data_IF_525186899909
#
_entry.id   IF_525186899909
#
_cell.length_a   1.000
_cell.length_b   1.000
_cell.length_c   1.000
_cell.angle_alpha   90.00
_cell.angle_beta   90.00
_cell.angle_gamma   90.00
#
_symmetry.space_group_name_H-M   'P 1'
#
loop_
_entity.id
_entity.type
_entity.pdbx_description
1 polymer ?
#
# COMPACT_ATOMS: atom_id res chain seq x y z
N UNK A 1 4.68 38.53 -53.75
CA UNK A 1 4.86 39.82 -52.88
C UNK A 1 5.63 39.74 -51.46
N UNK A 2 6.62 39.91 -51.71
CA UNK A 2 7.61 40.93 -51.18
C UNK A 2 7.45 41.46 -49.90
N UNK A 3 8.93 41.18 -48.98
CA UNK A 3 10.15 41.15 -48.85
C UNK A 3 10.67 40.96 -47.53
N UNK A 4 12.12 40.42 -47.61
CA UNK A 4 13.31 40.54 -47.52
C UNK A 4 13.30 40.51 -45.17
N UNK A 5 14.03 39.54 -45.15
CA UNK A 5 15.28 39.38 -45.53
C UNK A 5 16.00 38.18 -43.99
N UNK A 6 16.71 37.42 -44.91
CA UNK A 6 17.99 36.54 -44.35
C UNK A 6 18.97 36.59 -43.31
N UNK A 7 19.38 35.45 -42.68
CA UNK A 7 20.49 35.06 -41.95
C UNK A 7 21.63 35.58 -43.02
N UNK A 8 23.16 35.50 -42.08
CA UNK A 8 24.26 35.34 -42.15
C UNK A 8 25.00 35.00 -41.05
N UNK A 9 25.74 33.94 -40.80
CA UNK A 9 26.87 33.58 -40.10
C UNK A 9 28.34 33.79 -40.67
N UNK A 10 29.73 33.99 -39.63
CA UNK A 10 30.52 33.88 -40.16
C UNK A 10 31.82 34.23 -40.34
N UNK A 11 33.05 34.23 -39.37
CA UNK A 11 34.64 34.50 -39.53
C UNK A 11 35.06 35.98 -40.13
N UNK A 12 36.10 36.02 -39.31
CA UNK A 12 37.18 36.11 -39.75
C UNK A 12 38.36 35.75 -38.38
N UNK A 13 39.08 35.14 -38.35
CA UNK A 13 40.49 35.12 -37.62
C UNK A 13 41.58 35.98 -37.92
N UNK A 14 42.57 36.45 -37.14
CA UNK A 14 43.89 36.77 -36.96
C UNK A 14 44.33 37.55 -36.11
N UNK A 15 45.12 36.66 -35.25
CA UNK A 15 45.93 37.71 -34.22
C UNK A 15 47.88 37.66 -35.24
N UNK A 16 48.64 37.93 -34.45
CA UNK A 16 48.82 38.46 -32.76
C UNK A 16 49.91 39.43 -32.32
N UNK A 17 50.30 39.29 -31.27
CA UNK A 17 51.62 39.50 -30.33
C UNK A 17 51.57 41.16 -29.88
N UNK A 18 52.44 41.72 -28.67
CA UNK A 18 53.08 41.26 -28.04
C UNK A 18 53.18 42.49 -26.73
N UNK A 19 53.65 41.68 -25.41
CA UNK A 19 54.85 42.17 -24.70
C UNK A 19 54.66 43.32 -23.16
N UNK A 20 54.45 42.52 -22.33
CA UNK A 20 55.16 42.44 -20.99
C UNK A 20 55.72 44.20 -20.45
N UNK A 21 55.18 43.93 -19.31
CA UNK A 21 56.09 44.30 -17.83
C UNK A 21 55.58 45.95 -17.08
N UNK A 22 55.30 45.77 -15.45
CA UNK A 22 55.80 46.61 -14.81
C UNK A 22 55.37 48.19 -14.57
N UNK A 23 55.20 48.42 -13.58
CA UNK A 23 54.95 48.22 -11.66
C UNK A 23 53.94 48.74 -10.72
N UNK A 24 54.28 48.32 -9.30
CA UNK A 24 54.14 48.93 -8.04
C UNK A 24 52.69 50.07 -7.67
N UNK A 25 52.22 50.43 -6.33
CA UNK A 25 52.42 49.50 -5.39
C UNK A 25 51.27 50.20 -4.31
N UNK A 26 51.21 48.87 -3.42
CA UNK A 26 51.15 49.05 -2.10
C UNK A 26 51.42 47.61 -1.71
N UNK A 27 52.75 47.38 -0.76
CA UNK A 27 52.94 46.49 0.58
C UNK A 27 52.90 47.71 1.48
N UNK A 28 52.37 47.09 2.90
CA UNK A 28 52.41 47.71 4.31
C UNK A 28 52.35 46.93 5.54
N UNK A 29 52.14 45.85 6.12
CA UNK A 29 52.03 46.17 7.45
C UNK A 29 51.00 44.79 7.71
N UNK A 30 51.08 43.80 7.60
CA UNK A 30 50.30 42.94 8.98
C UNK A 30 51.07 41.84 8.84
N UNK A 31 52.41 41.37 8.97
CA UNK A 31 52.92 40.37 9.42
C UNK A 31 53.83 39.67 10.43
N UNK A 32 52.85 39.75 11.30
CA UNK A 32 52.79 39.74 12.97
C UNK A 32 52.05 39.45 13.58
N UNK A 33 51.01 38.44 14.23
CA UNK A 33 50.07 37.87 15.30
C UNK A 33 49.66 37.05 14.79
N UNK A 34 49.49 36.19 13.83
CA UNK A 34 48.73 34.93 13.70
C UNK A 34 49.21 33.74 13.99
N UNK A 35 49.92 33.44 14.48
CA UNK A 35 51.02 32.35 14.68
C UNK A 35 50.52 31.93 16.96
N UNK A 36 49.78 31.42 16.96
CA UNK A 36 50.01 30.85 18.35
C UNK A 36 48.28 30.69 18.67
N UNK A 37 48.06 29.58 18.83
CA UNK A 37 46.30 29.85 19.35
C UNK A 37 45.17 29.46 18.24
N UNK A 38 45.27 29.04 16.97
CA UNK A 38 44.21 28.17 16.31
C UNK A 38 44.34 26.79 16.71
N UNK A 39 43.52 26.01 17.56
CA UNK A 39 43.34 24.72 17.37
C UNK A 39 43.81 23.83 16.34
N UNK A 40 43.97 22.89 16.02
CA UNK A 40 43.86 22.30 14.76
C UNK A 40 42.09 21.88 14.20
N UNK A 41 42.10 22.98 13.87
CA UNK A 41 40.64 22.58 13.17
C UNK A 41 40.72 22.40 11.99
N UNK A 42 39.65 21.25 11.50
CA UNK A 42 39.14 20.94 10.17
C UNK A 42 40.16 19.91 9.59
N UNK A 43 40.79 19.08 9.98
CA UNK A 43 40.92 17.84 8.75
C UNK A 43 39.96 16.82 9.17
N UNK A 44 38.77 16.57 8.38
CA UNK A 44 38.02 15.99 8.18
C UNK A 44 38.01 14.51 8.08
N UNK A 45 39.40 14.29 8.12
CA UNK A 45 39.63 12.23 8.22
C UNK A 45 39.79 12.35 10.20
N UNK A 46 39.44 13.09 10.78
CA UNK A 46 40.10 13.08 12.13
C UNK A 46 38.39 13.10 13.06
N UNK A 47 37.53 13.43 12.74
CA UNK A 47 35.95 13.29 13.31
C UNK A 47 35.16 11.90 12.75
N UNK A 48 35.73 11.64 11.57
CA UNK A 48 35.25 10.14 11.39
C UNK A 48 36.38 9.09 11.62
N UNK A 49 37.36 9.20 12.13
CA UNK A 49 38.46 8.46 12.83
C UNK A 49 37.99 8.51 14.46
N UNK A 50 37.79 9.44 14.92
CA UNK A 50 37.49 9.72 16.47
C UNK A 50 36.39 8.97 17.11
N UNK A 51 35.10 8.72 15.81
CA UNK A 51 33.75 8.41 16.17
C UNK A 51 34.28 7.07 16.21
N UNK A 52 34.70 6.63 15.40
CA UNK A 52 34.51 5.42 14.69
C UNK A 52 33.68 4.69 14.54
N UNK A 53 33.25 4.73 13.50
CA UNK A 53 31.85 3.31 12.60
C UNK A 53 31.22 2.50 13.76
N UNK A 54 30.27 3.38 15.15
CA UNK A 54 29.61 2.07 15.81
C UNK A 54 28.75 1.11 14.82
N UNK A 55 29.19 -0.09 15.70
CA UNK A 55 28.49 -1.53 14.43
C UNK A 55 27.17 -1.04 14.45
N UNK A 56 26.52 -0.86 13.51
CA UNK A 56 25.06 -0.75 13.46
C UNK A 56 23.75 -1.52 14.08
N UNK A 57 23.08 -1.22 14.81
CA UNK A 57 22.42 -1.94 15.98
C UNK A 57 21.41 -2.48 15.15
N UNK A 58 21.37 -2.61 13.64
CA UNK A 58 19.93 -2.90 12.63
C UNK A 58 20.54 -3.77 12.00
N UNK A 59 21.55 -4.68 12.25
CA UNK A 59 21.86 -5.53 11.51
C UNK A 59 21.17 -6.79 12.11
N UNK A 60 20.42 -7.86 10.87
CA UNK A 60 20.10 -8.52 10.95
C UNK A 60 20.60 -9.90 11.57
N UNK A 61 20.41 -10.06 12.94
CA UNK A 61 21.07 -11.19 13.38
C UNK A 61 20.70 -13.24 13.30
N UNK A 62 19.26 -13.27 13.49
CA UNK A 62 18.40 -13.87 13.10
C UNK A 62 17.11 -13.97 12.28
N UNK A 63 16.82 -15.09 12.28
CA UNK A 63 15.46 -15.10 11.57
C UNK A 63 14.63 -16.19 11.38
N UNK A 64 13.68 -16.28 12.35
CA UNK A 64 12.95 -17.49 13.28
C UNK A 64 11.53 -17.68 12.14
N UNK A 65 11.26 -18.68 11.29
CA UNK A 65 9.97 -18.77 11.31
C UNK A 65 8.75 -20.27 11.40
N UNK A 66 7.62 -19.77 11.43
CA UNK A 66 6.65 -20.52 12.04
C UNK A 66 5.40 -20.77 11.39
N UNK A 67 5.37 -21.82 11.00
CA UNK A 67 3.85 -21.95 10.11
C UNK A 67 2.81 -22.76 11.52
N UNK A 68 1.44 -21.20 10.87
CA UNK A 68 0.79 -21.64 12.02
C UNK A 68 -1.08 -22.16 10.96
N UNK A 69 -1.48 -22.53 11.88
CA UNK A 69 -3.10 -23.06 11.44
C UNK A 69 -4.00 -22.58 11.98
N UNK A 70 -4.61 -21.77 11.58
CA UNK A 70 -5.47 -21.03 11.74
C UNK A 70 -6.95 -21.38 11.92
N UNK A 71 -8.39 -21.95 12.88
CA UNK A 71 -9.32 -22.18 12.97
C UNK A 71 -10.08 -21.49 12.09
N UNK A 72 -10.81 -21.17 11.12
CA UNK A 72 -12.15 -20.07 10.72
C UNK A 72 -12.94 -20.10 11.58
N UNK A 73 -13.64 -19.10 12.17
CA UNK A 73 -15.05 -19.19 12.91
C UNK A 73 -16.07 -19.88 11.78
N UNK A 74 -16.93 -20.77 12.80
CA UNK A 74 -17.86 -21.61 12.15
C UNK A 74 -19.20 -21.20 10.86
N UNK A 75 -18.91 -19.92 10.60
CA UNK A 75 -20.10 -19.43 9.58
C UNK A 75 -19.11 -18.91 8.36
N UNK A 76 -17.82 -18.17 8.48
CA UNK A 76 -16.99 -18.20 7.15
C UNK A 76 -16.71 -20.08 7.09
N UNK A 77 -16.08 -20.50 8.09
CA UNK A 77 -15.64 -21.54 7.68
C UNK A 77 -16.36 -22.50 6.62
N UNK A 78 -17.42 -22.76 6.12
CA UNK A 78 -18.83 -23.62 5.50
C UNK A 78 -18.00 -22.89 4.20
N UNK A 79 -17.96 -21.67 3.78
CA UNK A 79 -17.90 -21.42 2.64
C UNK A 79 -16.54 -21.30 2.22
N UNK A 80 -15.40 -20.68 3.27
CA UNK A 80 -14.06 -21.00 3.14
C UNK A 80 -13.94 -22.14 2.80
N UNK A 81 -13.76 -23.00 3.35
CA UNK A 81 -13.80 -24.71 3.14
C UNK A 81 -13.67 -25.01 1.52
N UNK A 82 -14.96 -24.48 0.81
CA UNK A 82 -15.28 -24.49 -0.30
C UNK A 82 -14.27 -23.62 -1.42
N UNK A 83 -14.26 -22.29 -1.01
CA UNK A 83 -13.43 -21.43 -2.19
C UNK A 83 -11.79 -21.39 -1.73
N UNK A 84 -11.62 -21.10 -0.76
CA UNK A 84 -9.72 -21.10 -0.10
C UNK A 84 -9.56 -21.72 1.30
N UNK A 85 -9.82 -22.94 1.37
CA UNK A 85 -9.19 -23.43 2.31
C UNK A 85 -7.82 -23.43 2.39
N UNK A 86 -7.04 -22.61 2.04
CA UNK A 86 -5.65 -22.61 2.21
C UNK A 86 -5.52 -21.41 2.95
N UNK A 87 -6.43 -20.01 3.42
CA UNK A 87 -6.04 -19.17 4.11
C UNK A 87 -5.86 -19.21 5.25
N UNK A 88 -6.04 -20.60 5.86
CA UNK A 88 -6.03 -21.24 7.12
C UNK A 88 -4.14 -21.32 7.42
N UNK A 89 -3.24 -20.95 6.59
CA UNK A 89 -2.13 -21.35 7.05
C UNK A 89 -1.32 -19.99 6.95
N UNK A 90 -0.52 -19.32 8.32
CA UNK A 90 0.10 -17.99 7.97
C UNK A 90 1.29 -18.67 8.21
N UNK A 91 2.34 -18.03 7.52
CA UNK A 91 3.76 -18.28 8.37
C UNK A 91 4.22 -16.49 9.10
N UNK A 92 4.66 -17.25 10.80
CA UNK A 92 4.89 -16.27 11.35
C UNK A 92 6.72 -16.34 10.97
N UNK A 93 7.23 -15.23 11.09
CA UNK A 93 8.69 -14.15 11.17
C UNK A 93 8.86 -13.52 11.91
N UNK A 94 10.09 -14.07 12.65
CA UNK A 94 10.50 -13.20 13.70
C UNK A 94 11.79 -12.56 13.54
N UNK A 95 11.88 -11.58 13.51
CA UNK A 95 13.48 -10.76 13.07
C UNK A 95 14.25 -10.43 14.88
N UNK A 96 15.48 -11.06 14.67
CA UNK A 96 16.58 -10.14 15.67
C UNK A 96 17.41 -9.42 14.74
N UNK A 97 17.53 -7.98 16.00
CA UNK A 97 18.72 -7.13 15.65
C UNK A 97 19.95 -7.33 16.30
N UNK A 98 20.89 -6.75 15.77
CA UNK A 98 22.30 -6.76 16.80
C UNK A 98 21.61 -5.63 17.59
N UNK A 99 21.14 -4.86 17.68
CA UNK A 99 20.74 -4.05 18.98
C UNK A 99 19.88 -4.75 19.64
N UNK A 100 19.58 -5.87 19.41
CA UNK A 100 18.60 -7.05 20.79
C UNK A 100 17.20 -6.65 20.56
N UNK A 101 16.50 -5.87 19.63
CA UNK A 101 15.26 -5.59 19.16
C UNK A 101 14.76 -6.88 18.43
N UNK A 102 13.33 -7.12 18.46
CA UNK A 102 12.58 -7.88 17.51
C UNK A 102 11.71 -7.60 17.23
N UNK A 103 11.24 -7.71 15.58
CA UNK A 103 10.27 -7.56 14.72
C UNK A 103 9.58 -9.05 14.37
N UNK A 104 8.45 -8.54 14.75
CA UNK A 104 7.37 -10.08 13.68
C UNK A 104 6.82 -9.67 12.93
N UNK A 105 6.45 -10.03 11.84
CA UNK A 105 5.57 -9.96 10.52
C UNK A 105 4.96 -11.44 10.53
N UNK A 106 3.59 -11.41 8.89
CA UNK A 106 3.31 -12.54 8.80
C UNK A 106 2.98 -12.55 7.65
N UNK A 107 2.68 -13.70 6.87
CA UNK A 107 2.04 -14.09 5.71
C UNK A 107 0.98 -15.07 5.47
N UNK A 108 0.40 -14.64 4.46
CA UNK A 108 -0.49 -16.11 4.10
C UNK A 108 0.18 -16.88 2.96
N UNK A 109 0.41 -18.41 3.28
CA UNK A 109 1.86 -18.96 2.37
C UNK A 109 1.56 -19.07 1.01
N UNK A 110 -0.16 -19.15 0.83
CA UNK A 110 -1.04 -18.56 -0.71
C UNK A 110 -1.53 -18.02 -0.77
N UNK A 111 -1.16 -16.73 -0.75
CA UNK A 111 -2.10 -15.48 -1.16
C UNK A 111 -1.20 -14.42 -0.84
N UNK A 112 -0.53 -14.01 -0.19
CA UNK A 112 0.29 -12.83 0.13
C UNK A 112 1.21 -12.30 -0.90
N UNK A 113 1.59 -11.07 -1.01
CA UNK A 113 2.60 -10.55 -2.28
C UNK A 113 3.69 -11.20 -2.64
N UNK A 114 4.22 -12.37 -1.72
CA UNK A 114 5.55 -13.02 -2.20
C UNK A 114 5.35 -13.72 -0.66
N UNK A 115 5.90 -14.50 -0.65
CA UNK A 115 6.48 -15.78 0.08
C UNK A 115 8.31 -15.85 1.10
N UNK A 116 8.09 -15.57 1.92
CA UNK A 116 9.64 -15.49 2.59
C UNK A 116 10.77 -17.28 2.63
N UNK A 117 11.06 -16.95 1.34
CA UNK A 117 11.80 -18.29 1.12
C UNK A 117 13.22 -18.40 1.63
N UNK A 118 13.76 -19.57 1.71
CA UNK A 118 14.85 -19.71 2.68
C UNK A 118 16.05 -19.05 1.54
N UNK A 119 16.31 -18.72 0.37
CA UNK A 119 16.74 -17.66 0.04
C UNK A 119 16.60 -16.64 0.17
N UNK A 120 15.31 -16.00 0.48
CA UNK A 120 15.54 -14.43 1.01
C UNK A 120 15.65 -14.23 2.20
N UNK A 121 15.60 -15.43 3.35
CA UNK A 121 16.09 -15.11 4.39
C UNK A 121 17.60 -15.59 4.54
N UNK A 122 18.74 -16.06 3.45
CA UNK A 122 19.86 -15.77 3.55
C UNK A 122 20.43 -15.14 2.89
N UNK A 123 19.97 -14.58 2.07
CA UNK A 123 19.85 -13.24 1.76
C UNK A 123 19.71 -11.71 2.75
N UNK A 124 18.70 -11.74 3.41
CA UNK A 124 18.68 -10.74 4.58
C UNK A 124 19.83 -10.94 5.69
N UNK A 125 19.94 -11.87 6.06
CA UNK A 125 20.49 -12.32 6.94
C UNK A 125 22.13 -11.87 7.36
N UNK A 126 22.60 -10.59 7.95
CA UNK A 126 23.81 -10.32 8.13
C UNK A 126 23.59 -8.52 7.69
N UNK A 127 22.58 -8.37 6.33
CA UNK A 127 22.07 -7.15 6.33
C UNK A 127 21.44 -6.10 6.90
N UNK A 128 21.76 -4.97 6.82
CA UNK A 128 20.90 -3.84 7.54
C UNK A 128 20.15 -3.70 7.35
N UNK A 129 18.69 -4.33 8.80
CA UNK A 129 17.11 -3.86 8.29
C UNK A 129 16.38 -3.15 7.71
N UNK A 130 17.09 -1.46 7.91
CA UNK A 130 16.79 -0.32 7.49
C UNK A 130 17.31 -0.01 5.16
N UNK A 131 17.94 -1.18 4.92
CA UNK A 131 18.39 -1.17 3.97
C UNK A 131 17.48 -2.00 2.89
N UNK A 132 16.67 -3.26 4.15
CA UNK A 132 15.64 -4.27 3.15
C UNK A 132 14.35 -4.13 3.74
N UNK A 133 13.78 -3.16 4.75
CA UNK A 133 12.05 -2.87 4.93
C UNK A 133 11.36 -2.02 3.53
N UNK A 134 12.03 -1.74 2.74
CA UNK A 134 11.15 -1.44 1.83
C UNK A 134 11.43 -2.07 0.35
N UNK A 135 12.04 -3.51 0.38
CA UNK A 135 12.24 -4.22 -0.24
C UNK A 135 10.94 -5.35 -0.33
N UNK A 136 10.37 -5.08 -1.43
CA UNK A 136 8.71 -6.29 -1.53
C UNK A 136 9.09 -7.34 -1.64
N UNK A 137 10.03 -7.77 -2.65
CA UNK A 137 11.01 -9.14 -2.75
C UNK A 137 11.37 -10.21 -1.88
N UNK A 138 10.76 -9.41 -0.43
CA UNK A 138 11.59 -9.97 0.97
C UNK A 138 10.17 -10.88 0.59
N UNK A 139 8.96 -11.15 0.25
CA UNK A 139 7.65 -11.18 0.96
C UNK A 139 6.73 -10.94 2.08
N UNK A 140 5.70 -10.90 2.31
CA UNK A 140 4.54 -10.42 3.49
C UNK A 140 5.04 -10.35 4.71
N UNK A 141 5.70 -11.41 5.12
CA UNK A 141 6.35 -11.82 6.51
C UNK A 141 7.01 -11.27 6.82
N UNK A 142 8.59 -11.33 6.16
CA UNK A 142 9.63 -11.15 6.59
C UNK A 142 9.77 -9.32 6.34
N UNK A 143 8.97 -8.54 5.35
CA UNK A 143 9.08 -6.96 5.05
C UNK A 143 8.03 -6.68 6.07
N UNK A 144 7.24 -7.18 6.91
CA UNK A 144 6.47 -6.59 7.82
C UNK A 144 7.39 -6.84 9.13
N UNK A 145 7.73 -7.76 9.18
CA UNK A 145 8.70 -8.12 10.67
C UNK A 145 10.03 -7.08 10.34
N UNK A 146 10.13 -6.40 9.43
CA UNK A 146 11.67 -5.39 9.48
C UNK A 146 11.12 -4.31 9.85
N UNK A 147 9.71 -3.96 9.07
CA UNK A 147 8.86 -2.51 9.55
C UNK A 147 9.14 -2.55 11.12
N UNK A 148 8.50 -3.86 11.67
CA UNK A 148 8.08 -3.72 13.11
C UNK A 148 9.45 -3.52 13.87
N UNK A 149 10.59 -4.26 13.39
CA UNK A 149 11.64 -4.34 14.43
C UNK A 149 12.40 -3.16 14.20
N UNK A 150 12.44 -2.31 12.85
CA UNK A 150 13.32 -0.84 12.59
C UNK A 150 12.68 -0.19 13.64
N UNK A 151 11.12 0.27 13.46
CA UNK A 151 10.10 1.06 14.36
C UNK A 151 10.95 1.08 15.67
N UNK A 152 10.65 -0.30 16.51
CA UNK A 152 10.37 -0.64 17.58
C UNK A 152 12.68 -0.20 18.02
N UNK A 153 13.11 -0.08 17.30
CA UNK A 153 14.77 0.36 17.23
C UNK A 153 15.20 1.68 16.97
N UNK A 154 13.85 2.42 16.40
CA UNK A 154 13.70 3.82 16.30
C UNK A 154 12.80 4.80 18.04
N UNK A 155 12.35 3.74 18.66
CA UNK A 155 11.52 4.29 19.26
C UNK A 155 10.02 4.69 18.99
N UNK A 156 9.96 4.24 17.79
CA UNK A 156 8.18 4.74 16.73
C UNK A 156 7.25 3.42 16.01
N UNK A 157 6.33 3.62 16.35
CA UNK A 157 5.55 2.82 15.19
C UNK A 157 5.58 3.13 13.78
N UNK A 158 5.61 1.68 13.38
CA UNK A 158 5.87 1.67 12.22
C UNK A 158 5.46 2.42 10.76
N UNK A 159 4.56 2.56 11.52
CA UNK A 159 3.91 4.61 10.48
C UNK A 159 4.73 5.09 10.15
N UNK A 160 5.58 5.60 11.13
CA UNK A 160 6.68 6.83 11.10
C UNK A 160 7.75 6.36 10.05
N UNK A 161 8.22 5.00 9.56
CA UNK A 161 8.52 4.58 8.12
C UNK A 161 8.04 4.84 7.58
N UNK A 162 6.88 4.83 7.20
CA UNK A 162 6.13 5.04 5.75
C UNK A 162 5.42 6.88 5.74
N UNK A 163 5.51 7.38 6.85
CA UNK A 163 5.00 8.94 6.40
C UNK A 163 4.59 9.63 7.56
N UNK A 164 3.63 10.51 7.60
CA UNK A 164 3.55 11.83 8.48
C UNK A 164 1.83 10.93 8.86
N UNK A 165 2.00 11.05 10.52
CA UNK A 165 0.05 10.35 10.29
C UNK A 165 -0.85 11.22 10.55
N UNK A 166 -1.77 10.60 9.10
CA UNK A 166 -2.89 11.60 9.18
C UNK A 166 -4.03 11.29 10.06
N UNK A 167 -4.15 9.72 10.10
CA UNK A 167 -5.22 9.40 11.05
C UNK A 167 -4.97 8.84 12.48
N UNK A 168 -5.93 8.87 13.62
CA UNK A 168 -5.60 8.45 14.67
C UNK A 168 -6.97 7.48 14.60
N UNK A 169 -7.47 7.01 13.47
CA UNK A 169 -8.19 5.63 13.22
C UNK A 169 -8.72 5.27 11.45
N UNK A 170 -8.50 3.94 11.29
CA UNK A 170 -8.57 3.85 9.86
C UNK A 170 -9.96 2.81 9.50
N UNK A 171 -10.75 3.49 8.42
CA UNK A 171 -11.72 2.58 8.43
C UNK A 171 -11.58 1.47 7.95
N UNK A 172 -12.64 0.24 8.11
CA UNK A 172 -12.55 -1.34 8.06
C UNK A 172 -13.81 -1.70 7.88
N UNK A 173 -13.63 -3.00 6.49
CA UNK A 173 -14.93 -3.53 6.58
C UNK A 173 -14.80 -5.12 6.97
N UNK A 174 -15.81 -5.20 7.49
CA UNK A 174 -16.10 -6.91 7.90
C UNK A 174 -16.30 -7.69 6.49
N UNK A 175 -15.11 -8.44 6.04
CA UNK A 175 -15.10 -9.62 5.19
C UNK A 175 -15.62 -10.62 5.17
N UNK A 176 -16.21 -11.16 4.36
CA UNK A 176 -16.58 -12.99 3.93
C UNK A 176 -16.21 -13.33 2.41
N UNK A 177 -16.32 -14.40 1.93
CA UNK A 177 -16.23 -14.62 0.91
C UNK A 177 -17.72 -15.04 0.77
N UNK A 178 -18.24 -15.16 -0.99
CA UNK A 178 -19.30 -16.10 -1.00
C UNK A 178 -20.07 -17.02 -0.26
N UNK A 179 -21.05 -16.64 0.11
CA UNK A 179 -22.17 -17.52 0.68
C UNK A 179 -23.66 -17.51 0.51
N UNK A 180 -24.38 -18.21 1.21
CA UNK A 180 -25.80 -18.44 1.23
C UNK A 180 -26.34 -17.21 2.13
N UNK A 181 -27.63 -16.85 1.57
CA UNK A 181 -28.12 -15.38 2.17
C UNK A 181 -28.29 -15.80 4.01
N UNK A 182 -28.95 -16.98 4.15
CA UNK A 182 -28.46 -17.13 5.41
C UNK A 182 -27.41 -17.20 6.41
N UNK A 183 -26.62 -17.28 5.71
CA UNK A 183 -25.05 -16.83 6.49
C UNK A 183 -24.74 -15.79 6.14
N UNK A 184 -24.74 -15.15 4.61
CA UNK A 184 -24.77 -13.47 5.00
C UNK A 184 -25.13 -12.76 5.81
N UNK A 185 -26.66 -12.77 5.71
CA UNK A 185 -27.27 -12.22 7.47
C UNK A 185 -26.94 -12.41 8.49
N UNK A 186 -26.32 -13.68 8.54
CA UNK A 186 -25.62 -13.83 10.24
C UNK A 186 -24.40 -13.07 10.32
N UNK A 187 -23.84 -13.16 9.30
CA UNK A 187 -22.33 -12.23 9.41
C UNK A 187 -22.59 -10.88 9.26
N UNK A 188 -23.55 -10.02 8.76
CA UNK A 188 -23.99 -8.50 9.00
C UNK A 188 -24.24 -8.80 10.13
N UNK A 189 -25.13 -9.13 10.62
CA UNK A 189 -25.61 -8.88 11.85
C UNK A 189 -24.53 -9.31 13.30
N UNK A 190 -23.29 -9.99 13.37
CA UNK A 190 -22.05 -10.05 13.59
C UNK A 190 -21.74 -8.86 13.35
N UNK A 191 -20.93 -8.40 12.57
CA UNK A 191 -20.47 -7.21 12.25
C UNK A 191 -21.31 -6.08 12.66
N UNK A 192 -22.79 -5.92 12.65
CA UNK A 192 -23.39 -4.94 13.54
C UNK A 192 -22.76 -4.90 14.68
N UNK A 193 -23.26 -5.85 15.39
CA UNK A 193 -22.58 -6.53 16.66
C UNK A 193 -21.88 -5.92 17.45
N UNK A 194 -20.85 -5.91 16.89
CA UNK A 194 -19.37 -5.79 16.90
C UNK A 194 -19.03 -4.41 16.74
N UNK A 195 -20.24 -3.75 16.45
CA UNK A 195 -20.04 -2.03 15.96
C UNK A 195 -19.20 -1.89 14.06
N UNK A 196 -19.07 -2.83 13.63
CA UNK A 196 -18.40 -2.15 11.89
C UNK A 196 -20.05 -1.43 11.22
N UNK A 197 -19.36 -0.61 10.49
CA UNK A 197 -20.75 -0.14 9.88
C UNK A 197 -20.73 -0.80 8.18
N UNK A 198 -19.27 -1.12 7.75
CA UNK A 198 -19.22 -1.65 7.03
C UNK A 198 -18.91 -2.93 6.49
N UNK A 199 -19.42 -3.79 6.01
CA UNK A 199 -19.86 -5.31 5.32
C UNK A 199 -19.35 -5.48 3.57
N UNK A 200 -18.20 -6.60 3.37
CA UNK A 200 -17.72 -6.40 2.04
C UNK A 200 -17.90 -7.88 2.28
N UNK A 201 -18.52 -8.27 1.19
CA UNK A 201 -18.59 -10.28 0.49
C UNK A 201 -18.13 -9.93 -1.13
N UNK A 202 -18.83 -11.08 -1.48
CA UNK A 202 -18.88 -11.32 -3.24
C UNK A 202 -20.30 -11.85 -3.34
N UNK A 203 -20.53 -10.86 -4.81
CA UNK A 203 -21.99 -11.17 -5.17
C UNK A 203 -21.79 -12.56 -6.58
N UNK A 204 -22.33 -13.17 -6.44
CA UNK A 204 -21.90 -14.29 -7.48
C UNK A 204 -23.05 -15.42 -8.00
N UNK A 205 -23.15 -15.51 -8.96
CA UNK A 205 -24.33 -16.41 -10.05
C UNK A 205 -24.93 -17.12 -9.32
N UNK A 206 -23.99 -17.98 -8.67
CA UNK A 206 -24.44 -19.31 -8.25
C UNK A 206 -25.50 -19.26 -6.63
N UNK A 207 -25.37 -18.02 -6.46
CA UNK A 207 -26.61 -17.69 -5.10
C UNK A 207 -27.52 -16.69 -5.70
N UNK A 208 -28.75 -16.78 -4.96
CA UNK A 208 -29.59 -15.56 -5.28
C UNK A 208 -29.06 -14.21 -5.09
N UNK A 209 -28.54 -13.27 -5.70
CA UNK A 209 -28.31 -12.04 -5.57
C UNK A 209 -29.45 -11.31 -5.15
N UNK A 210 -30.74 -11.32 -5.81
CA UNK A 210 -31.99 -10.91 -5.40
C UNK A 210 -32.20 -10.74 -4.08
N UNK A 211 -32.81 -12.20 -3.72
CA UNK A 211 -32.71 -12.79 -2.09
C UNK A 211 -31.36 -12.21 -1.08
N UNK A 212 -30.27 -12.46 -1.74
CA UNK A 212 -29.45 -12.00 -0.79
C UNK A 212 -29.29 -10.48 -0.61
N UNK A 213 -29.33 -9.43 -1.53
CA UNK A 213 -29.33 -7.74 -1.47
C UNK A 213 -30.84 -7.62 -0.77
N UNK A 214 -32.28 -8.06 -0.65
CA UNK A 214 -33.11 -7.76 -0.24
C UNK A 214 -33.34 -8.19 1.08
N UNK A 215 -32.66 -9.21 1.69
CA UNK A 215 -33.23 -9.94 3.03
C UNK A 215 -31.80 -9.28 3.69
N UNK A 216 -30.48 -8.79 3.43
CA UNK A 216 -29.67 -8.48 3.93
C UNK A 216 -29.33 -6.51 4.10
N UNK A 217 -30.34 -6.19 3.24
CA UNK A 217 -30.83 -4.53 3.26
C UNK A 217 -32.22 -4.54 4.14
N UNK A 218 -32.90 -5.15 4.42
CA UNK A 218 -34.23 -5.11 5.12
C UNK A 218 -33.77 -5.34 6.37
N UNK A 219 -32.69 -6.04 6.82
CA UNK A 219 -32.60 -6.72 8.39
C UNK A 219 -31.69 -5.38 8.68
N UNK A 220 -30.46 -4.94 7.78
CA UNK A 220 -29.58 -3.95 8.48
C UNK A 220 -29.88 -1.93 8.17
N UNK A 221 -29.52 -1.34 9.20
CA UNK A 221 -29.88 -0.03 9.22
C UNK A 221 -29.05 0.50 8.36
N UNK A 222 -29.80 1.41 7.56
CA UNK A 222 -29.35 2.54 6.66
C UNK A 222 -27.87 2.89 6.22
N UNK A 223 -27.21 3.08 7.84
CA UNK A 223 -25.87 3.50 7.70
C UNK A 223 -25.00 1.87 7.80
N UNK A 224 -25.23 1.38 7.61
CA UNK A 224 -24.64 0.00 7.42
C UNK A 224 -24.33 -0.20 5.95
N UNK A 225 -23.29 0.09 5.70
CA UNK A 225 -22.65 0.03 3.94
C UNK A 225 -22.55 -1.93 3.47
N UNK A 226 -22.95 -2.29 2.45
CA UNK A 226 -22.37 -3.79 1.81
C UNK A 226 -21.87 -3.05 0.63
N UNK A 227 -20.58 -4.03 0.58
CA UNK A 227 -19.75 -3.77 -0.66
C UNK A 227 -19.93 -5.38 -1.66
N UNK A 228 -20.17 -5.29 -2.72
CA UNK A 228 -20.18 -6.40 -3.46
C UNK A 228 -19.01 -6.61 -4.27
N UNK A 229 -18.20 -7.81 -4.52
CA UNK A 229 -17.43 -8.35 -5.16
C UNK A 229 -17.51 -9.10 -6.03
N UNK A 230 -17.57 -9.02 -7.81
CA UNK A 230 -18.26 -9.55 -8.79
C UNK A 230 -17.15 -10.33 -9.37
N UNK A 231 -15.73 -9.77 -9.07
CA UNK A 231 -14.93 -10.51 -9.58
C UNK A 231 -15.35 -11.02 -10.98
N UNK A 232 -15.79 -10.01 -11.66
CA UNK A 232 -15.94 -9.80 -13.49
C UNK A 232 -17.24 -11.00 -13.95
N UNK A 233 -17.91 -11.30 -12.96
CA UNK A 233 -18.78 -12.05 -13.25
C UNK A 233 -20.41 -11.54 -14.04
N UNK A 234 -20.59 -10.69 -14.41
CA UNK A 234 -21.37 -9.57 -14.68
C UNK A 234 -20.85 -9.67 -16.23
N UNK A 235 -19.71 -9.72 -16.80
CA UNK A 235 -19.86 -9.96 -17.96
C UNK A 235 -19.60 -8.81 -18.68
N UNK A 236 -20.51 -7.76 -19.15
CA UNK A 236 -20.43 -6.97 -19.65
C UNK A 236 -21.43 -6.03 -19.33
N UNK A 237 -21.08 -4.17 -19.50
CA UNK A 237 -21.86 -3.61 -18.71
C UNK A 237 -23.47 -3.23 -19.38
N UNK A 238 -23.86 -3.73 -20.52
CA UNK A 238 -25.14 -4.29 -20.81
C UNK A 238 -25.72 -5.16 -20.21
N UNK A 239 -25.07 -6.11 -19.10
CA UNK A 239 -26.06 -6.68 -18.47
C UNK A 239 -25.45 -6.64 -16.98
N UNK A 240 -24.93 -6.44 -16.66
CA UNK A 240 -24.44 -5.24 -15.29
C UNK A 240 -25.11 -4.18 -14.88
N UNK A 241 -25.59 -3.54 -15.61
CA UNK A 241 -26.27 -2.39 -15.73
C UNK A 241 -27.78 -2.28 -14.72
N UNK A 242 -28.77 -2.84 -15.80
CA UNK A 242 -29.55 -3.37 -14.76
C UNK A 242 -29.57 -4.05 -13.67
N UNK A 243 -28.80 -4.74 -13.45
CA UNK A 243 -28.84 -5.55 -12.22
C UNK A 243 -28.07 -4.73 -11.07
N UNK A 244 -27.01 -3.86 -11.40
CA UNK A 244 -26.88 -3.01 -10.51
C UNK A 244 -27.29 -1.59 -9.99
N UNK A 245 -28.03 -1.45 -10.98
CA UNK A 245 -29.24 -0.54 -10.65
C UNK A 245 -30.58 -0.72 -10.12
N UNK A 246 -30.64 -2.13 -10.05
CA UNK A 246 -31.71 -2.76 -8.69
C UNK A 246 -31.11 -2.69 -8.07
N UNK A 247 -29.86 -2.87 -7.22
CA UNK A 247 -29.19 -3.03 -6.37
C UNK A 247 -29.07 -1.76 -5.48
N UNK A 248 -28.82 -0.75 -6.46
CA UNK A 248 -29.22 0.53 -5.95
C UNK A 248 -30.39 1.36 -4.91
N UNK A 249 -31.11 0.31 -5.26
CA UNK A 249 -32.76 1.40 -5.26
C UNK A 249 -32.35 0.69 -2.88
N UNK A 250 -31.35 -0.15 -3.01
CA UNK A 250 -31.49 -0.32 -1.10
C UNK A 250 -30.19 0.50 -0.71
N UNK A 251 -30.41 1.27 0.03
CA UNK A 251 -29.02 2.50 0.19
C UNK A 251 -28.18 1.88 1.20
N UNK A 252 -28.77 0.69 1.57
CA UNK A 252 -27.17 -0.74 2.46
C UNK A 252 -26.26 -0.49 1.50
N UNK A 253 -26.84 -0.84 -0.07
CA UNK A 253 -25.82 -1.35 -1.19
C UNK A 253 -24.36 0.21 -1.44
N UNK A 254 -23.16 0.21 -1.11
CA UNK A 254 -22.20 1.04 -1.36
C UNK A 254 -21.62 1.16 -2.53
N UNK A 255 -20.64 0.10 -2.60
CA UNK A 255 -19.71 -0.06 -3.83
C UNK A 255 -19.95 -1.37 -4.37
N UNK A 256 -19.26 -1.37 -5.48
CA UNK A 256 -19.46 -2.20 -6.84
C UNK A 256 -17.69 -2.61 -6.76
N UNK A 257 -17.55 -3.97 -6.43
CA UNK A 257 -15.65 -4.22 -7.55
C UNK A 257 -16.18 -5.35 -8.04
N UNK A 258 -15.17 -4.71 -9.19
CA UNK A 258 -15.14 -5.74 -10.73
C UNK A 258 -16.33 -6.04 -11.34
N UNK A 259 -17.32 -5.33 -11.65
CA UNK A 259 -18.53 -5.86 -11.87
C UNK A 259 -18.33 -6.93 -13.53
N UNK A 260 -17.44 -6.30 -14.28
CA UNK A 260 -18.08 -6.92 -15.53
C UNK A 260 -15.79 -6.64 -15.48
N UNK A 261 -14.94 -7.57 -16.78
CA UNK A 261 -13.65 -7.85 -16.67
C UNK A 261 -13.25 -6.02 -16.75
N UNK A 262 -12.06 -6.24 -15.48
CA UNK A 262 -11.47 -5.12 -15.63
C UNK A 262 -10.53 -4.08 -16.48
N UNK A 263 -10.29 -5.12 -18.06
CA UNK A 263 -9.96 -4.68 -19.23
C UNK A 263 -11.00 -4.11 -19.85
N UNK A 264 -11.96 -4.25 -19.84
CA UNK A 264 -13.04 -3.87 -20.29
C UNK A 264 -13.44 -2.19 -19.77
N UNK A 265 -12.34 -1.15 -20.05
CA UNK A 265 -12.49 0.47 -19.67
C UNK A 265 -13.58 1.02 -20.13
N UNK A 266 -13.69 0.92 -20.85
CA UNK A 266 -15.09 1.55 -21.40
C UNK A 266 -16.32 1.21 -20.72
N UNK A 267 -16.53 -0.18 -20.54
CA UNK A 267 -17.74 -1.23 -20.12
C UNK A 267 -17.80 -0.55 -18.71
N UNK A 268 -16.24 -0.34 -17.70
CA UNK A 268 -16.73 -0.18 -16.21
C UNK A 268 -16.74 0.97 -16.22
N UNK A 269 -16.42 2.02 -17.50
CA UNK A 269 -16.54 3.75 -17.22
C UNK A 269 -18.54 3.69 -17.36
N UNK A 270 -18.97 2.51 -18.12
CA UNK A 270 -19.96 3.11 -18.41
C UNK A 270 -21.48 2.91 -17.46
N UNK A 271 -20.43 1.85 -16.64
CA UNK A 271 -21.45 1.39 -15.54
C UNK A 271 -20.85 2.32 -14.20
N UNK A 272 -19.70 2.62 -14.30
CA UNK A 272 -19.95 4.04 -13.48
C UNK A 272 -20.42 5.28 -13.01
N UNK A 273 -20.70 5.23 -14.79
CA UNK A 273 -21.79 6.38 -14.99
C UNK A 273 -23.44 6.69 -14.55
N UNK A 274 -23.63 5.19 -14.66
CA UNK A 274 -24.69 4.74 -14.75
C UNK A 274 -25.69 4.32 -13.30
N UNK A 275 -24.52 4.10 -12.42
CA UNK A 275 -24.90 3.48 -10.58
C UNK A 275 -24.74 4.70 -9.81
N UNK A 276 -25.55 4.39 -8.44
CA UNK A 276 -25.10 5.03 -7.37
C UNK A 276 -24.30 4.63 -6.68
N UNK A 277 -24.31 3.46 -6.33
CA UNK A 277 -23.30 2.77 -5.64
C UNK A 277 -21.69 3.33 -6.43
N UNK A 278 -20.33 3.42 -5.50
CA UNK A 278 -19.45 3.58 -6.42
C UNK A 278 -18.74 2.35 -7.02
N UNK A 279 -17.88 2.37 -8.11
CA UNK A 279 -17.03 1.38 -8.49
C UNK A 279 -16.24 1.03 -8.00
N UNK A 280 -15.39 -0.05 -7.86
CA UNK A 280 -13.51 -0.04 -7.65
C UNK A 280 -13.27 -0.93 -8.15
N UNK A 281 -11.88 -1.00 -8.68
CA UNK A 281 -11.10 -1.80 -9.40
C UNK A 281 -10.02 -2.38 -8.92
N UNK A 282 -9.31 -3.29 -9.32
CA UNK A 282 -7.86 -3.61 -8.86
C UNK A 282 -6.97 -2.49 -9.13
N UNK A 283 -6.01 -1.96 -8.49
CA UNK A 283 -5.25 -1.43 -9.09
C UNK A 283 -4.38 -1.85 -10.32
N UNK A 284 -3.92 -1.32 -11.37
CA UNK A 284 -3.49 -1.88 -12.18
C UNK A 284 -3.82 -2.37 -13.69
N UNK A 285 -5.33 -2.79 -13.51
CA UNK A 285 -5.37 -2.82 -14.78
C UNK A 285 -6.79 -2.52 -14.66
N UNK A 286 -7.39 -1.90 -15.75
CA UNK A 286 -6.40 -1.20 -16.81
C UNK A 286 -5.32 0.01 -16.01
N UNK A 287 -4.19 0.01 -17.24
CA UNK A 287 -3.35 0.98 -16.43
C UNK A 287 -3.78 2.37 -15.83
N UNK A 288 -3.41 2.66 -14.75
CA UNK A 288 -3.54 3.93 -13.96
C UNK A 288 -4.29 5.00 -14.86
N UNK A 289 -3.44 5.54 -15.78
CA UNK A 289 -3.59 6.54 -16.33
C UNK A 289 -4.66 6.49 -17.74
N UNK A 290 -5.22 5.25 -18.08
CA UNK A 290 -6.77 4.97 -18.55
C UNK A 290 -7.38 5.18 -17.50
N UNK A 291 -7.86 4.84 -16.28
CA UNK A 291 -8.40 4.66 -15.06
C UNK A 291 -9.00 6.22 -15.45
N UNK A 292 -8.02 7.52 -15.00
CA UNK A 292 -7.94 8.30 -14.72
C UNK A 292 -8.54 9.27 -16.40
N UNK A 293 -8.36 8.85 -17.16
CA UNK A 293 -8.50 9.41 -18.53
C UNK A 293 -9.75 9.49 -18.66
N UNK A 294 -10.50 8.49 -18.27
CA UNK A 294 -12.08 7.69 -18.47
C UNK A 294 -12.66 7.88 -18.00
N UNK A 295 -12.41 8.13 -16.82
CA UNK A 295 -13.35 7.87 -15.38
C UNK A 295 -14.02 6.49 -15.36
N UNK A 296 -12.62 5.38 -15.11
CA UNK A 296 -13.39 4.02 -15.54
C UNK A 296 -13.95 3.32 -14.24
N UNK A 297 -13.63 3.91 -12.93
CA UNK A 297 -13.96 3.81 -11.32
C UNK A 297 -13.80 4.89 -10.81
N UNK A 298 -14.47 4.90 -9.34
CA UNK A 298 -14.53 5.68 -8.28
C UNK A 298 -13.10 5.49 -7.46
N UNK A 299 -12.67 4.67 -7.41
CA UNK A 299 -11.52 4.00 -6.62
C UNK A 299 -10.50 2.68 -6.60
N UNK A 300 -10.15 2.57 -6.33
CA UNK A 300 -9.10 1.05 -6.42
C UNK A 300 -9.36 0.55 -5.18
N UNK A 301 -9.17 -0.77 -5.33
CA UNK A 301 -8.38 -1.93 -4.11
C UNK A 301 -6.81 -2.08 -4.42
N UNK A 302 -5.90 -1.46 -3.53
CA UNK A 302 -4.51 -1.31 -3.56
C UNK A 302 -4.20 -2.44 -2.48
N UNK A 303 -2.91 -2.93 -2.49
CA UNK A 303 -2.38 -3.90 -1.97
C UNK A 303 -0.84 -3.98 -2.01
N UNK A 304 -0.20 -5.00 -1.66
CA UNK A 304 1.06 -5.39 -1.67
C UNK A 304 2.01 -5.00 -1.31
N UNK A 305 3.23 -4.98 -1.31
CA UNK A 305 4.46 -4.93 -0.61
C UNK A 305 4.77 -3.44 -0.35
N UNK A 306 5.56 -2.77 0.56
CA UNK A 306 4.88 -1.68 0.96
C UNK A 306 5.79 -0.49 -0.15
N UNK A 307 6.79 -1.09 -0.82
CA UNK A 307 7.17 0.05 -1.95
C UNK A 307 6.02 -0.07 -2.87
N UNK A 308 4.93 -0.83 -3.61
CA UNK A 308 4.39 -0.71 -4.86
C UNK A 308 3.02 -0.20 -3.66
N UNK A 309 2.97 -0.89 -2.85
CA UNK A 309 1.73 0.12 -1.94
C UNK A 309 1.57 1.70 -2.13
N UNK A 310 2.79 2.27 -1.63
CA UNK A 310 2.76 3.63 -1.27
C UNK A 310 2.65 4.16 -2.88
N UNK A 311 3.42 3.40 -3.56
CA UNK A 311 3.52 4.11 -4.99
C UNK A 311 2.57 3.99 -5.67
N UNK A 312 1.37 3.62 -5.39
CA UNK A 312 -0.25 3.46 -5.60
C UNK A 312 -0.89 4.21 -5.25
N UNK A 313 -0.74 4.52 -3.95
CA UNK A 313 -1.39 5.15 -2.98
C UNK A 313 -1.22 6.75 -3.40
N UNK A 314 -0.39 7.44 -2.99
CA UNK A 314 0.20 8.45 -4.05
C UNK A 314 -0.57 8.43 -5.11
N UNK A 315 -0.27 8.34 -6.33
CA UNK A 315 -1.15 8.36 -8.02
C UNK A 315 -2.47 8.45 -7.50
N UNK A 316 -3.04 7.65 -6.67
CA UNK A 316 -4.68 7.61 -6.39
C UNK A 316 -4.60 9.10 -5.86
N UNK A 317 -3.87 9.57 -4.62
CA UNK A 317 -3.76 11.03 -3.92
C UNK A 317 -3.82 11.83 -5.21
N UNK A 318 -3.19 11.36 -5.82
CA UNK A 318 -2.59 12.51 -6.44
C UNK A 318 -3.59 13.38 -8.09
N UNK A 319 -4.73 12.00 -7.93
CA UNK A 319 -5.76 11.94 -9.22
C UNK A 319 -7.56 12.01 -8.25
N UNK A 320 -6.86 12.73 -6.69
CA UNK A 320 -8.53 12.44 -6.15
C UNK A 320 -8.92 11.41 -6.24
N UNK A 321 -8.46 10.02 -6.03
CA UNK A 321 -9.41 8.95 -6.43
C UNK A 321 -9.08 8.26 -5.02
N UNK A 322 -10.42 7.79 -4.43
CA UNK A 322 -10.38 7.04 -3.40
C UNK A 322 -9.80 5.75 -3.37
N UNK A 323 -8.95 4.87 -2.30
CA UNK A 323 -9.16 3.54 -2.45
C UNK A 323 -9.27 2.97 -0.94
N UNK A 324 -9.59 1.10 -0.93
CA UNK A 324 -9.17 0.74 0.24
C UNK A 324 -8.33 -0.08 0.06
N UNK A 325 -7.30 -0.44 1.34
CA UNK A 325 -6.42 -1.29 1.65
C UNK A 325 -6.84 -2.55 1.75
N UNK A 326 -6.11 -3.55 0.68
CA UNK A 326 -6.12 -4.76 0.69
C UNK A 326 -5.09 -5.76 1.30
N UNK A 327 -5.04 -5.99 2.16
CA UNK A 327 -3.53 -6.25 3.14
C UNK A 327 -4.15 -7.79 4.01
N UNK A 328 -4.16 -8.98 3.07
CA UNK A 328 -5.24 -9.86 3.77
C UNK A 328 -4.15 -10.90 4.23
N UNK A 329 -4.78 -11.23 5.74
CA UNK A 329 -4.08 -12.16 7.05
C UNK A 329 -4.80 -12.13 8.11
N UNK A 330 -3.88 -12.52 8.91
CA UNK A 330 -4.60 -12.48 11.02
C UNK A 330 -4.50 -11.18 11.71
N UNK A 331 -4.37 -10.93 12.53
CA UNK A 331 -4.34 -9.83 13.07
C UNK A 331 -3.11 -9.17 13.61
N UNK A 332 -1.57 -9.78 12.72
CA UNK A 332 -0.68 -9.38 12.38
C UNK A 332 -0.35 -8.22 11.44
N UNK A 333 -0.81 -9.01 9.97
CA UNK A 333 -1.48 -8.04 9.28
C UNK A 333 -2.35 -7.21 9.26
N UNK A 334 -3.57 -7.44 9.93
CA UNK A 334 -4.43 -6.18 10.22
C UNK A 334 -3.69 -5.09 11.18
N UNK A 335 -2.90 -5.43 11.84
CA UNK A 335 -2.20 -4.30 11.95
C UNK A 335 -1.08 -3.92 11.15
N UNK A 336 -0.22 -4.52 10.40
CA UNK A 336 0.43 -3.71 9.45
C UNK A 336 -0.82 -3.10 8.43
N UNK A 337 -1.56 -3.55 8.23
CA UNK A 337 -2.74 -2.37 7.07
C UNK A 337 -2.84 -1.31 8.16
N UNK A 338 -3.03 -1.15 9.31
CA UNK A 338 -3.27 0.23 10.63
C UNK A 338 -2.50 1.09 9.72
N UNK A 339 -1.02 0.80 10.16
CA UNK A 339 0.36 1.67 9.72
C UNK A 339 0.27 2.43 8.35
N UNK A 340 -0.22 1.81 7.35
CA UNK A 340 -0.84 1.96 5.54
C UNK A 340 -1.99 3.25 5.90
N UNK A 341 -2.92 2.60 6.48
CA UNK A 341 -4.20 3.25 6.71
C UNK A 341 -4.05 4.61 7.47
N UNK A 342 -3.07 4.71 8.62
CA UNK A 342 -2.79 6.41 9.48
C UNK A 342 -2.12 7.03 8.56
N UNK A 343 -1.47 6.86 7.43
CA UNK A 343 -0.43 7.91 6.69
C UNK A 343 -0.91 7.93 4.92
N UNK A 344 -2.14 6.70 4.55
CA UNK A 344 -2.36 7.23 3.34
C UNK A 344 -3.51 8.14 3.13
N UNK A 345 -3.61 9.64 2.50
CA UNK A 345 -4.92 10.59 2.56
C UNK A 345 -5.77 9.69 2.28
N UNK A 346 -5.70 9.10 0.66
CA UNK A 346 -7.11 8.78 0.11
C UNK A 346 -7.81 7.09 0.40
N UNK A 347 -6.84 6.56 1.06
CA UNK A 347 -7.23 5.28 2.05
C UNK A 347 -8.62 5.37 3.27
N UNK A 348 -9.21 6.03 2.57
CA UNK A 348 -10.89 6.62 3.07
C UNK A 348 -11.55 5.55 2.49
N UNK A 349 -11.74 4.46 2.10
CA UNK A 349 -13.05 3.34 1.95
C UNK A 349 -12.65 2.10 2.78
N UNK A 350 -13.77 1.44 3.16
CA UNK A 350 -13.58 0.06 4.91
C UNK A 350 -11.94 -0.37 3.98
N UNK A 351 -10.73 -0.75 4.93
CA UNK A 351 -9.96 -1.65 4.31
C UNK A 351 -10.18 -3.10 4.37
N UNK A 352 -9.81 -4.03 3.91
CA UNK A 352 -9.91 -5.59 3.73
C UNK A 352 -8.76 -6.24 4.42
N UNK A 353 -9.06 -6.38 5.56
CA UNK A 353 -7.56 -7.17 6.25
C UNK A 353 -7.90 -8.80 6.40
N UNK A 354 -8.84 -9.24 6.36
CA UNK A 354 -9.76 -10.87 6.60
C UNK A 354 -9.69 -11.02 8.42
N UNK A 355 -8.99 -10.12 9.36
CA UNK A 355 -8.62 -10.89 10.43
C UNK A 355 -9.59 -11.58 11.16
N UNK A 356 -10.63 -10.93 10.82
CA UNK A 356 -12.20 -11.63 11.66
C UNK A 356 -12.63 -12.70 11.22
N UNK A 357 -11.98 -13.35 9.92
CA UNK A 357 -11.74 -14.83 9.66
C UNK A 357 -11.87 -16.12 11.06
N UNK A 358 -11.00 -15.43 11.63
CA UNK A 358 -10.32 -16.69 12.63
C UNK A 358 -10.80 -16.65 13.84
N UNK A 359 -10.82 -17.55 14.69
CA UNK A 359 -11.47 -17.97 16.00
C UNK A 359 -10.12 -17.16 17.16
#
# INVERSE_FOLDING_TARGET
MSMLNNLNELNHRKAPRAGIKRRRFLQGGFAALAGLSLPEVFDQTSYAARLGKQPSKLKIVDIERQTVRLPFRAAPQRAMDREIPHWRWAELVKVTLSGGVEGVGEGLLYYSWGVTSDEKVNYAIGRNAAELLWNDDLGAALQMALFDAVGKAGDVPAHRLLGNQLYETTPLSWWNIDMPTKDMLSECQAAQRLGYKAYKTKGRPWYDLWDQTETCAAAMPEDFKIDMDFNETLLTAKQAIPILKWMDQFPQIDIYESPIPQADALGNAEITKAVRAGVSLHYGTPPAKVVIKLDVCDGFVIGGGATRLMTQAHVAETADMRFWLQLVGTGVTAAFSLHFGAVCKAATWPAVNCHQLYV
#
